data_IF_874092654297
#
_entry.id   IF_874092654297
#
_cell.length_a   1.000
_cell.length_b   1.000
_cell.length_c   1.000
_cell.angle_alpha   90.00
_cell.angle_beta   90.00
_cell.angle_gamma   90.00
#
_symmetry.space_group_name_H-M   'P 1'
#
loop_
_entity.id
_entity.type
_entity.pdbx_description
1 polymer ?
#
# COMPACT_ATOMS: atom_id res chain seq x y z
N UNK A 1 29.91 -7.66 1.00
CA UNK A 1 29.60 -6.02 1.18
C UNK A 1 28.30 -6.42 0.48
N UNK A 2 27.28 -6.88 1.16
CA UNK A 2 25.66 -6.38 0.73
C UNK A 2 24.95 -6.11 2.18
N UNK A 3 25.08 -4.85 3.02
CA UNK A 3 24.17 -4.49 4.13
C UNK A 3 22.79 -4.32 3.57
N UNK A 4 22.09 -5.44 3.66
CA UNK A 4 20.75 -5.55 3.99
C UNK A 4 20.31 -5.05 5.12
N UNK A 5 20.31 -3.70 5.33
CA UNK A 5 19.44 -3.18 6.44
C UNK A 5 18.22 -4.24 6.31
N UNK A 6 18.21 -4.53 7.43
CA UNK A 6 16.71 -5.43 7.57
C UNK A 6 15.94 -4.44 7.77
N UNK A 7 14.88 -3.46 6.87
CA UNK A 7 14.05 -2.87 7.19
C UNK A 7 13.14 -3.26 8.14
N UNK A 8 12.98 -3.21 9.19
CA UNK A 8 11.93 -3.32 10.32
C UNK A 8 10.43 -2.19 10.20
N UNK A 9 10.05 -2.86 8.98
CA UNK A 9 9.04 -2.65 9.21
C UNK A 9 8.02 -3.16 10.36
N UNK A 10 7.14 -2.52 11.31
CA UNK A 10 5.97 -2.49 11.82
C UNK A 10 4.83 -2.99 11.79
N UNK A 11 4.61 -2.82 10.67
CA UNK A 11 3.09 -3.48 9.45
C UNK A 11 3.91 -2.94 8.17
N UNK A 12 2.67 -4.36 7.43
CA UNK A 12 3.03 -4.29 5.92
C UNK A 12 1.55 -4.64 5.59
N UNK A 13 1.00 -3.92 4.40
CA UNK A 13 0.13 -3.58 3.97
C UNK A 13 0.00 -4.34 2.78
N UNK A 14 -1.24 -5.33 2.39
CA UNK A 14 -1.22 -6.16 0.65
C UNK A 14 -2.37 -5.35 0.08
N UNK A 15 -1.71 -4.47 -0.73
CA UNK A 15 -3.32 -4.08 -1.80
C UNK A 15 -3.24 -2.09 -1.40
N UNK A 16 -2.86 -1.70 -2.12
CA UNK A 16 -2.64 -0.03 -2.54
C UNK A 16 -4.28 0.05 -2.63
N UNK A 17 -5.28 -0.61 -2.40
CA UNK A 17 -6.58 0.36 -3.10
C UNK A 17 -7.09 0.97 -1.74
N UNK A 18 -8.19 1.65 -1.53
CA UNK A 18 -8.42 2.42 -0.55
C UNK A 18 -8.86 1.94 0.57
N UNK A 19 -9.13 0.48 0.84
CA UNK A 19 -9.22 -0.18 1.78
C UNK A 19 -7.58 0.10 2.64
N UNK A 20 -6.95 -0.69 2.14
CA UNK A 20 -5.22 -0.40 2.03
C UNK A 20 -4.69 1.01 2.46
N UNK A 21 -5.35 1.73 1.43
CA UNK A 21 -4.50 3.47 2.20
C UNK A 21 -5.60 4.09 4.00
N UNK A 22 -6.70 3.81 3.90
CA UNK A 22 -7.49 3.99 4.66
C UNK A 22 -6.78 3.59 6.33
N UNK A 23 -6.64 2.36 5.65
CA UNK A 23 -5.94 1.06 7.01
C UNK A 23 -4.75 1.51 7.21
N UNK A 24 -3.66 1.98 6.67
CA UNK A 24 -2.11 2.33 6.49
C UNK A 24 -2.76 3.68 7.75
N UNK A 25 -3.69 4.92 7.13
CA UNK A 25 -4.05 5.71 7.79
C UNK A 25 -4.38 6.36 9.51
N UNK A 26 -5.11 4.85 9.52
CA UNK A 26 -5.16 4.27 10.97
C UNK A 26 -4.40 3.90 11.86
N UNK A 27 -3.43 3.37 11.11
CA UNK A 27 -2.47 2.74 11.53
C UNK A 27 -1.45 3.69 12.20
N UNK A 28 -1.25 4.75 10.71
CA UNK A 28 -0.41 5.65 11.71
C UNK A 28 -1.02 6.93 12.66
N UNK A 29 -1.97 6.86 12.57
CA UNK A 29 -2.67 7.53 13.60
C UNK A 29 -2.11 6.72 15.26
N UNK A 30 -3.13 5.16 15.40
CA UNK A 30 -2.41 4.82 16.77
C UNK A 30 -1.22 4.58 16.79
N UNK A 31 -0.47 4.35 15.69
CA UNK A 31 1.06 3.87 16.14
C UNK A 31 2.20 5.20 15.61
N UNK A 32 2.13 6.50 15.79
CA UNK A 32 2.79 7.65 14.68
C UNK A 32 4.50 7.21 14.19
N UNK A 33 4.98 6.37 14.95
CA UNK A 33 6.37 6.25 15.58
C UNK A 33 6.33 4.63 14.54
N UNK A 34 5.52 4.31 13.77
CA UNK A 34 5.44 3.09 13.51
C UNK A 34 5.99 3.11 11.56
N UNK A 35 6.68 2.32 11.28
CA UNK A 35 7.19 1.58 9.84
C UNK A 35 6.10 1.32 9.01
N UNK A 36 5.81 1.47 8.33
CA UNK A 36 4.24 1.21 7.75
C UNK A 36 4.43 0.78 6.16
N UNK A 37 4.60 -0.15 5.40
CA UNK A 37 4.69 -0.40 4.02
C UNK A 37 3.36 -0.69 3.61
N UNK A 38 3.03 -0.11 2.34
CA UNK A 38 2.04 -0.79 1.32
C UNK A 38 2.44 -1.21 0.27
N UNK A 39 2.31 -2.78 -0.26
CA UNK A 39 2.85 -3.05 -1.61
C UNK A 39 1.44 -3.57 -2.23
N UNK A 40 1.89 -2.51 -3.21
CA UNK A 40 0.49 -3.40 -4.36
C UNK A 40 1.36 -4.07 -5.68
N UNK A 41 0.34 -5.35 -5.95
CA UNK A 41 0.94 -5.53 -7.13
C UNK A 41 1.04 -5.03 -8.61
N UNK A 42 0.12 -4.21 -8.86
CA UNK A 42 -0.08 -3.56 -9.82
C UNK A 42 1.20 -2.49 -9.59
N UNK A 43 1.48 -1.47 -10.82
CA UNK A 43 2.48 -0.37 -10.81
C UNK A 43 1.42 0.63 -10.43
N UNK A 44 0.53 1.09 -9.84
CA UNK A 44 -0.25 2.01 -10.22
C UNK A 44 -0.95 1.89 -8.56
N UNK A 45 -1.73 2.78 -7.63
CA UNK A 45 -2.37 2.74 -6.16
C UNK A 45 -4.02 2.97 -6.81
N UNK A 46 -4.88 2.35 -5.53
CA UNK A 46 -6.32 2.95 -6.63
C UNK A 46 -7.49 1.76 -6.48
N UNK A 47 -5.97 0.40 -6.62
CA UNK A 47 -6.93 -1.12 -6.35
C UNK A 47 -8.41 -1.29 -7.65
N UNK A 48 -9.60 -2.20 -7.05
CA UNK A 48 -10.12 -2.57 -8.30
C UNK A 48 -10.66 -1.69 -9.07
N UNK A 49 -11.40 -0.34 -8.08
CA UNK A 49 -11.97 0.99 -8.73
C UNK A 49 -11.38 1.84 -10.38
N UNK A 50 -9.79 1.52 -9.74
CA UNK A 50 -9.18 2.23 -10.84
C UNK A 50 -8.92 0.92 -12.60
N UNK A 51 -8.89 -0.16 -11.80
CA UNK A 51 -8.93 -1.03 -12.99
C UNK A 51 -9.85 -2.01 -13.77
N UNK A 52 -10.89 -1.33 -12.96
CA UNK A 52 -12.51 -1.11 -13.71
C UNK A 52 -12.82 0.30 -14.78
N UNK A 53 -12.39 0.96 -14.38
CA UNK A 53 -12.24 2.30 -15.03
C UNK A 53 -11.99 1.95 -16.50
N UNK A 54 -10.50 1.58 -16.57
CA UNK A 54 -10.05 1.48 -17.37
C UNK A 54 -10.55 -0.17 -18.33
N UNK A 55 -11.14 -0.70 -17.82
CA UNK A 55 -11.37 -2.09 -18.81
C UNK A 55 -12.75 -1.19 -19.23
N UNK A 56 -13.61 -0.50 -18.62
CA UNK A 56 -14.77 0.61 -19.25
C UNK A 56 -14.37 1.57 -20.57
N UNK A 57 -13.26 1.93 -20.26
CA UNK A 57 -12.63 3.60 -21.32
C UNK A 57 -11.64 2.40 -22.35
N UNK A 58 -11.49 1.14 -22.19
CA UNK A 58 -10.48 0.22 -23.25
C UNK A 58 -9.19 1.19 -24.01
N UNK A 59 -8.64 1.51 -22.40
CA UNK A 59 -7.16 1.96 -22.38
C UNK A 59 -6.29 1.39 -22.15
#
# INVERSE_FOLDING_TARGET
MQDYAKLMMDFSILGGGWAGAIFALELKRNFPSSDIVILEKSSRTGGLHLSLLKRELRL
#
